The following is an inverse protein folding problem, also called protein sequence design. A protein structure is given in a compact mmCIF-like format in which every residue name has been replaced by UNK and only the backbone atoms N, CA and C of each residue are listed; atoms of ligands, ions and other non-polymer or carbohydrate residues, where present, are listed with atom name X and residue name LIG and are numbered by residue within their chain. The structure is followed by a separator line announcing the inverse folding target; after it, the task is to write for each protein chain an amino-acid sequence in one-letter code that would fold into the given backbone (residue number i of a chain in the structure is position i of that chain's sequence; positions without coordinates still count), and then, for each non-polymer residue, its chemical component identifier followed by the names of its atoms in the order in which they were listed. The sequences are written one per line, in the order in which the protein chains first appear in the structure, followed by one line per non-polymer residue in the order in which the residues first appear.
data_IF_851512979409
#
_entry.id   IF_851512979409
#
_cell.length_a   1.000
_cell.length_b   1.000
_cell.length_c   1.000
_cell.angle_alpha   90.00
_cell.angle_beta   90.00
_cell.angle_gamma   90.00
#
_symmetry.space_group_name_H-M   'P 1'
#
loop_
_entity.id
_entity.type
_entity.pdbx_description
1 polymer ?
#
# COMPACT_ATOMS: atom_id res chain seq x y z
N UNK A 1 25.75 22.97 19.64
CA UNK A 1 25.03 21.64 19.60
C UNK A 1 25.34 20.74 18.48
N UNK A 2 26.17 20.07 17.92
CA UNK A 2 26.57 20.28 17.36
C UNK A 2 25.31 19.34 15.88
N UNK A 3 24.71 20.04 14.71
CA UNK A 3 24.12 19.89 13.77
C UNK A 3 24.58 18.28 13.38
N UNK A 4 24.01 17.31 13.52
CA UNK A 4 24.24 15.64 13.14
C UNK A 4 24.40 15.82 12.14
N UNK A 5 25.32 16.13 11.57
CA UNK A 5 25.02 15.43 9.46
C UNK A 5 25.22 13.71 9.59
N UNK A 6 23.83 13.79 9.44
CA UNK A 6 23.00 12.67 8.85
C UNK A 6 22.68 12.33 7.47
N UNK A 7 23.28 12.05 7.13
CA UNK A 7 23.18 11.35 5.51
C UNK A 7 22.11 11.57 4.95
N UNK A 8 20.97 11.79 4.70
CA UNK A 8 19.64 11.95 4.28
C UNK A 8 19.50 11.61 2.77
N UNK A 9 18.76 10.60 2.77
CA UNK A 9 18.61 9.96 1.70
C UNK A 9 17.81 11.30 0.67
N UNK A 10 18.10 11.44 -0.25
CA UNK A 10 17.92 12.34 -1.14
C UNK A 10 16.59 11.79 -2.67
N UNK A 11 17.11 10.90 -3.12
CA UNK A 11 16.50 10.29 -3.81
C UNK A 11 16.50 8.31 -3.53
N UNK A 12 15.73 7.73 -4.16
CA UNK A 12 15.99 6.45 -4.22
C UNK A 12 15.69 6.14 -5.81
N UNK A 13 16.37 5.41 -6.45
CA UNK A 13 15.44 4.16 -7.69
C UNK A 13 15.50 2.94 -7.59
N UNK A 14 14.01 2.37 -7.85
CA UNK A 14 14.04 1.09 -7.48
C UNK A 14 14.38 0.61 -8.68
N UNK A 15 14.91 -0.50 -9.60
CA UNK A 15 14.53 -1.41 -10.25
C UNK A 15 14.76 -2.33 -9.96
N UNK A 16 13.88 -3.66 -10.75
CA UNK A 16 14.03 -4.67 -10.76
C UNK A 16 13.67 -5.39 -9.54
N UNK A 17 12.31 -4.94 -8.31
CA UNK A 17 12.27 -5.64 -7.61
C UNK A 17 10.82 -5.59 -8.00
N UNK A 18 10.46 -7.51 -8.27
CA UNK A 18 9.65 -7.99 -9.06
C UNK A 18 8.47 -7.59 -8.65
N UNK A 19 7.45 -6.55 -9.58
CA UNK A 19 6.66 -6.05 -9.54
C UNK A 19 6.23 -4.68 -9.89
N UNK A 20 7.60 -3.93 -10.11
CA UNK A 20 7.83 -2.74 -10.04
C UNK A 20 8.47 -2.74 -11.83
N UNK A 21 7.56 -2.84 -12.90
CA UNK A 21 7.84 -2.45 -14.12
C UNK A 21 9.45 -2.07 -14.50
N UNK A 22 9.68 -2.43 -15.79
CA UNK A 22 11.05 -2.45 -16.47
C UNK A 22 11.72 -0.94 -16.30
N UNK A 23 10.80 -0.17 -15.96
CA UNK A 23 11.63 1.21 -16.20
C UNK A 23 12.18 2.00 -15.04
N UNK A 24 11.54 1.05 -13.79
CA UNK A 24 11.92 1.27 -12.25
C UNK A 24 11.17 2.46 -12.27
N UNK A 25 11.48 3.16 -10.71
CA UNK A 25 10.28 3.99 -10.02
C UNK A 25 11.76 5.05 -9.45
N UNK A 26 11.64 6.12 -9.18
CA UNK A 26 12.09 7.51 -8.55
C UNK A 26 11.17 7.64 -7.59
N UNK A 27 12.29 7.87 -6.34
CA UNK A 27 10.98 8.40 -5.57
C UNK A 27 11.74 9.19 -4.62
N UNK A 28 11.13 10.52 -5.23
CA UNK A 28 11.59 11.87 -4.18
C UNK A 28 11.03 11.12 -2.52
N UNK A 29 11.66 11.70 -1.91
CA UNK A 29 11.26 11.52 -0.24
C UNK A 29 10.97 12.53 0.55
N UNK A 30 9.45 12.48 0.25
CA UNK A 30 8.46 13.10 0.90
C UNK A 30 7.08 12.27 1.70
N UNK A 31 5.82 12.55 1.55
CA UNK A 31 4.92 11.93 1.51
C UNK A 31 5.27 10.36 0.97
N UNK A 32 5.23 9.48 1.15
CA UNK A 32 4.95 8.65 0.05
C UNK A 32 3.84 7.45 0.31
N UNK A 33 2.66 7.62 -0.75
CA UNK A 33 1.80 6.70 -0.84
C UNK A 33 1.71 5.39 -1.46
N UNK A 34 1.74 4.05 -0.98
CA UNK A 34 1.83 2.89 -1.59
C UNK A 34 0.48 2.28 -1.59
N UNK A 35 0.21 1.78 -3.11
CA UNK A 35 -1.28 1.58 -3.49
C UNK A 35 -0.89 0.30 -4.20
N UNK A 36 -1.99 -0.74 -3.50
CA UNK A 36 -1.92 -2.19 -4.04
C UNK A 36 -3.20 -2.15 -4.93
N UNK A 37 -2.86 -2.51 -6.54
CA UNK A 37 -4.12 -2.33 -7.44
C UNK A 37 -3.88 -1.48 -8.32
N UNK A 38 -4.28 -1.76 -9.92
CA UNK A 38 -4.55 -1.37 -10.35
C UNK A 38 -5.48 -0.07 -10.45
N UNK A 39 -6.87 -0.04 -9.80
CA UNK A 39 -7.53 0.72 -9.82
C UNK A 39 -7.56 2.16 -8.22
N UNK A 40 -6.83 1.49 -7.13
CA UNK A 40 -6.34 2.49 -6.28
C UNK A 40 -5.26 3.56 -6.92
N UNK A 41 -4.42 2.93 -7.90
CA UNK A 41 -3.15 3.52 -8.30
C UNK A 41 -4.01 4.69 -9.47
N UNK A 42 -4.98 4.40 -10.22
CA UNK A 42 -5.34 4.87 -11.11
C UNK A 42 -6.49 5.71 -10.64
N UNK A 43 -7.26 5.85 -9.45
CA UNK A 43 -8.46 6.57 -8.76
C UNK A 43 -7.48 7.89 -8.31
N UNK A 44 -6.35 7.34 -7.60
CA UNK A 44 -5.53 8.31 -6.37
C UNK A 44 -5.17 9.14 -7.57
N UNK A 45 -4.04 8.80 -8.43
CA UNK A 45 -3.47 9.51 -9.63
C UNK A 45 -4.46 10.55 -10.26
N UNK A 46 -5.33 10.22 -10.84
CA UNK A 46 -6.77 10.81 -11.17
C UNK A 46 -6.79 12.13 -10.20
N UNK A 47 -7.15 11.68 -8.89
CA UNK A 47 -7.20 13.20 -8.03
C UNK A 47 -6.14 14.01 -8.12
N UNK A 48 -5.17 13.33 -7.92
CA UNK A 48 -3.42 13.98 -7.50
C UNK A 48 -3.79 15.22 -8.93
N UNK A 49 -3.81 14.76 -10.68
CA UNK A 49 -3.39 14.77 -11.43
C UNK A 49 -4.57 16.39 -11.30
N UNK A 50 -6.03 16.64 -10.97
CA UNK A 50 -6.26 17.63 -10.82
C UNK A 50 -5.88 18.61 -10.09
N UNK A 51 -5.01 18.72 -8.92
CA UNK A 51 -4.49 18.95 -7.64
C UNK A 51 -3.05 19.35 -8.06
N UNK A 52 -2.52 19.84 -8.76
CA UNK A 52 -1.51 20.42 -8.93
C UNK A 52 -0.21 20.56 -7.84
N UNK A 53 -0.75 21.16 -6.97
CA UNK A 53 0.07 21.02 -5.52
C UNK A 53 -0.21 20.02 -4.95
N UNK A 54 -0.39 18.88 -4.66
CA UNK A 54 -0.47 17.69 -4.39
C UNK A 54 0.69 16.36 -5.06
N UNK A 55 0.59 16.92 -6.46
CA UNK A 55 1.59 16.56 -7.50
C UNK A 55 2.83 16.59 -6.25
N UNK A 56 3.38 17.46 -6.54
CA UNK A 56 5.06 18.25 -5.91
C UNK A 56 5.65 17.70 -4.22
N UNK A 57 4.10 16.87 -3.43
CA UNK A 57 4.20 17.03 -2.19
C UNK A 57 4.14 15.31 -1.72
N UNK A 58 3.69 14.12 -3.12
CA UNK A 58 2.81 12.81 -3.45
C UNK A 58 4.08 12.01 -4.08
N UNK A 59 4.87 10.84 -3.69
CA UNK A 59 5.19 10.33 -4.65
C UNK A 59 4.24 8.75 -4.03
N UNK A 60 3.60 8.47 -5.29
CA UNK A 60 2.40 7.31 -5.86
C UNK A 60 3.70 5.82 -6.22
N UNK A 61 3.65 4.80 -5.53
CA UNK A 61 4.08 3.93 -5.64
C UNK A 61 2.76 2.24 -5.73
N UNK A 62 3.05 2.33 -7.11
CA UNK A 62 2.03 1.44 -7.81
C UNK A 62 2.91 -0.67 -7.46
N UNK A 63 2.44 -0.87 -6.53
CA UNK A 63 2.54 -2.37 -6.19
C UNK A 63 2.12 -3.22 -6.25
N UNK A 64 2.40 -4.10 -7.81
CA UNK A 64 1.68 -4.98 -8.23
C UNK A 64 1.41 -6.26 -7.51
N UNK A 65 0.73 -6.29 -6.54
CA UNK A 65 0.29 -7.30 -5.74
C UNK A 65 0.40 -7.37 -4.35
N UNK A 66 0.01 -8.01 -3.10
CA UNK A 66 0.87 -7.99 -1.80
C UNK A 66 1.61 -8.21 -1.46
N UNK A 67 2.72 -9.13 -2.01
CA UNK A 67 3.61 -10.02 -1.55
C UNK A 67 4.93 -8.99 -1.73
N UNK A 68 4.78 -7.40 -2.10
CA UNK A 68 6.06 -6.70 -2.26
C UNK A 68 5.78 -5.90 -1.34
N UNK A 69 4.65 -6.00 -0.75
CA UNK A 69 4.59 -4.68 0.28
C UNK A 69 5.36 -4.80 1.99
N UNK A 70 5.44 -6.22 2.01
CA UNK A 70 6.53 -6.29 3.30
C UNK A 70 8.03 -5.86 3.10
N UNK A 71 8.47 -6.42 1.85
CA UNK A 71 9.45 -5.79 1.89
C UNK A 71 9.71 -4.14 1.59
N UNK A 72 9.09 -3.87 1.08
CA UNK A 72 8.75 -2.21 0.82
C UNK A 72 8.82 -1.48 2.30
N UNK A 73 8.19 -1.85 3.14
CA UNK A 73 7.76 -1.46 4.36
C UNK A 73 9.04 -1.47 4.95
N UNK A 74 9.70 -2.22 5.24
CA UNK A 74 10.74 -2.73 5.87
C UNK A 74 11.91 -1.45 5.45
N UNK A 75 11.85 -1.81 3.57
CA UNK A 75 13.00 -0.45 2.95
C UNK A 75 12.57 0.82 3.79
N UNK A 76 11.15 1.33 3.85
CA UNK A 76 10.67 2.41 4.04
C UNK A 76 11.39 2.63 5.40
N UNK A 77 10.94 1.83 6.20
CA UNK A 77 11.00 1.87 8.09
C UNK A 77 12.54 1.81 8.27
N UNK A 78 13.64 0.81 7.45
CA UNK A 78 15.00 1.08 7.39
C UNK A 78 15.71 2.46 7.23
N UNK A 79 15.15 3.39 5.97
CA UNK A 79 15.23 4.95 6.08
C UNK A 79 14.78 5.67 6.86
N UNK A 80 13.95 5.26 7.71
CA UNK A 80 12.73 6.40 8.38
C UNK A 80 11.77 7.12 7.76
N UNK A 81 11.36 6.77 6.37
CA UNK A 81 10.60 7.50 6.03
C UNK A 81 9.09 7.11 5.92
N UNK A 82 8.07 8.48 6.50
CA UNK A 82 6.72 8.46 6.61
C UNK A 82 6.08 7.95 5.11
N UNK A 83 5.05 6.78 5.91
CA UNK A 83 4.27 7.47 4.29
C UNK A 83 3.23 6.23 4.47
N UNK A 84 2.21 6.71 3.57
CA UNK A 84 0.74 5.73 3.83
C UNK A 84 0.64 4.35 2.84
N UNK A 85 0.03 3.65 3.41
CA UNK A 85 -0.36 2.61 3.11
C UNK A 85 -1.84 1.89 2.27
N UNK A 86 -2.15 2.19 0.96
CA UNK A 86 -4.03 1.53 0.32
C UNK A 86 -4.00 0.58 0.02
N UNK A 87 -4.53 -0.75 0.36
CA UNK A 87 -4.74 -2.00 -0.63
C UNK A 87 -5.74 -2.66 -0.59
N UNK A 88 -6.59 -3.48 -0.61
CA UNK A 88 -7.66 -4.27 -0.57
C UNK A 88 -7.36 -5.37 0.38
N UNK A 89 -8.69 -5.98 1.46
CA UNK A 89 -8.32 -6.54 2.15
C UNK A 89 -8.46 -7.89 1.82
N UNK A 90 -8.64 -8.45 0.56
CA UNK A 90 -9.11 -9.30 -0.16
C UNK A 90 -9.90 -10.68 0.39
N UNK A 91 -10.76 -11.26 -0.08
CA UNK A 91 -11.92 -12.24 0.28
C UNK A 91 -10.51 -13.51 1.07
N UNK A 92 -10.86 -14.11 2.66
CA UNK A 92 -9.95 -15.68 3.04
C UNK A 92 -10.39 -16.42 2.46
N UNK A 93 -11.33 -16.73 1.06
CA UNK A 93 -11.11 -18.10 0.77
C UNK A 93 -11.57 -17.55 -1.03
N UNK A 94 -10.93 -18.06 -1.77
CA UNK A 94 -11.16 -17.99 -3.03
C UNK A 94 -12.51 -18.46 -3.96
N UNK A 95 -12.86 -18.30 -4.71
CA UNK A 95 -14.66 -18.50 -5.38
C UNK A 95 -14.42 -19.95 -4.87
N UNK A 96 -13.55 -20.34 -5.24
CA UNK A 96 -13.65 -22.48 -5.59
C UNK A 96 -13.56 -23.03 -3.51
N UNK A 97 -13.60 -22.23 -2.71
CA UNK A 97 -13.46 -22.39 -1.08
C UNK A 97 -12.05 -22.59 -0.41
N UNK A 98 -10.71 -22.46 -1.47
CA UNK A 98 -9.44 -22.86 -1.34
C UNK A 98 -8.79 -21.61 -0.44
N UNK A 99 -8.39 -21.67 0.45
CA UNK A 99 -7.62 -20.58 1.40
C UNK A 99 -6.98 -19.69 0.52
N UNK A 100 -7.08 -18.08 0.52
CA UNK A 100 -6.51 -17.32 0.18
C UNK A 100 -5.09 -16.79 0.07
N UNK A 101 -4.12 -17.27 -0.32
CA UNK A 101 -2.23 -16.43 0.26
C UNK A 101 -2.60 -15.44 0.28
N UNK A 102 -2.81 -14.46 -0.44
CA UNK A 102 -3.26 -12.72 -0.30
C UNK A 102 -3.92 -12.69 1.12
N UNK A 103 -5.10 -13.30 1.42
CA UNK A 103 -5.08 -13.07 2.92
C UNK A 103 -4.05 -13.58 3.72
N UNK A 104 -3.36 -14.44 3.56
CA UNK A 104 -2.29 -14.65 4.74
C UNK A 104 -1.33 -13.37 4.82
N UNK A 105 -0.62 -12.45 3.62
CA UNK A 105 -0.02 -11.88 3.40
C UNK A 105 -0.37 -10.43 4.03
N UNK A 106 -1.92 -10.14 4.62
CA UNK A 106 -2.48 -9.37 5.38
C UNK A 106 -1.72 -9.06 6.73
N UNK A 107 -1.68 -10.48 7.73
CA UNK A 107 -0.84 -10.68 9.16
C UNK A 107 0.62 -10.38 8.45
N UNK A 108 1.42 -10.32 7.91
CA UNK A 108 2.69 -9.80 7.64
C UNK A 108 2.85 -8.65 7.03
N UNK A 109 1.47 -8.18 6.21
CA UNK A 109 1.42 -6.37 6.15
C UNK A 109 0.83 -6.31 7.65
N UNK A 110 0.53 -6.28 8.68
CA UNK A 110 0.05 -5.67 9.74
C UNK A 110 1.28 -5.85 10.79
N UNK A 111 2.20 -6.93 10.88
CA UNK A 111 3.16 -7.19 11.17
C UNK A 111 4.39 -5.86 11.21
N UNK A 112 4.29 -5.83 9.64
CA UNK A 112 5.38 -4.60 9.28
C UNK A 112 5.08 -3.38 9.50
N UNK A 113 3.85 -2.88 9.55
CA UNK A 113 3.39 -1.85 9.82
C UNK A 113 3.13 -0.97 11.58
N UNK A 114 3.45 -2.43 12.38
CA UNK A 114 3.39 -2.29 13.41
C UNK A 114 5.05 -2.10 13.67
N UNK A 115 5.60 -2.97 13.41
CA UNK A 115 6.87 -2.59 13.50
C UNK A 115 7.47 -1.00 12.62
N UNK A 116 6.94 -0.32 11.95
CA UNK A 116 6.91 0.89 11.54
C UNK A 116 6.96 1.79 12.56
N UNK A 117 5.67 1.56 12.78
CA UNK A 117 5.24 2.69 13.51
C UNK A 117 5.85 2.88 14.87
N UNK A 118 6.60 1.50 15.38
CA UNK A 118 7.55 1.34 16.68
C UNK A 118 8.59 1.81 16.81
N UNK A 119 8.76 1.96 15.30
CA UNK A 119 10.17 2.56 15.04
C UNK A 119 9.96 4.06 14.76
N UNK A 120 8.89 5.00 15.65
CA UNK A 120 8.51 6.16 15.19
C UNK A 120 8.23 6.96 13.96
N UNK A 121 7.73 6.00 13.10
CA UNK A 121 7.43 6.36 11.54
C UNK A 121 5.94 7.08 11.71
N UNK A 122 5.46 7.77 10.98
CA UNK A 122 3.80 8.31 10.51
C UNK A 122 3.46 7.33 9.59
N UNK A 123 2.69 6.38 9.69
CA UNK A 123 2.08 5.31 9.00
C UNK A 123 0.82 5.44 9.33
N UNK A 124 -0.07 5.90 8.02
CA UNK A 124 -1.49 5.58 7.79
C UNK A 124 -1.63 4.59 6.76
N UNK A 125 -2.48 3.52 7.60
CA UNK A 125 -3.06 2.33 6.56
C UNK A 125 -4.63 2.17 6.54
N UNK A 126 -4.70 2.43 5.20
CA UNK A 126 -6.00 2.35 4.81
C UNK A 126 -6.31 0.81 4.14
N UNK A 127 -7.59 0.14 4.06
CA UNK A 127 -7.90 -1.09 3.83
C UNK A 127 -9.03 -0.87 2.91
N UNK A 128 -9.27 -1.40 1.76
CA UNK A 128 -10.48 -1.35 1.23
C UNK A 128 -11.63 -2.74 1.69
N UNK A 129 -12.19 -2.98 2.09
CA UNK A 129 -13.16 -3.97 2.60
C UNK A 129 -14.76 -4.08 1.95
N UNK A 130 -14.74 -5.26 1.19
CA UNK A 130 -13.69 -6.25 0.69
C UNK A 130 -13.04 -6.23 -0.61
N UNK A 131 -13.05 -4.84 -1.42
CA UNK A 131 -11.53 -4.48 -2.57
C UNK A 131 -12.63 -3.25 -2.81
N UNK A 132 -11.23 -2.26 -3.82
CA UNK A 132 -12.24 -1.52 -4.10
C UNK A 132 -12.85 -1.36 -4.97
N UNK A 133 -13.42 -2.25 -5.92
CA UNK A 133 -13.91 -2.51 -7.41
C UNK A 133 -15.70 -2.86 -6.89
N UNK A 134 -15.91 -3.39 -5.46
CA UNK A 134 -17.14 -3.66 -5.02
C UNK A 134 -17.50 -2.10 -4.33
N UNK A 135 -16.54 -1.24 -3.63
CA UNK A 135 -16.23 0.11 -2.91
C UNK A 135 -17.09 0.96 -3.96
N UNK A 136 -16.53 0.94 -5.23
CA UNK A 136 -17.25 1.89 -6.22
C UNK A 136 -18.21 1.28 -7.18
N UNK A 137 -19.15 -0.06 -6.23
CA UNK A 137 -20.18 -0.36 -7.29
C UNK A 137 -19.84 -0.73 -8.62
N UNK A 138 -18.78 -1.42 -8.99
CA UNK A 138 -18.74 -2.06 -10.40
C UNK A 138 -19.02 -3.46 -10.13
N UNK A 139 -20.24 -3.60 -10.19
CA UNK A 139 -19.76 -5.91 -10.03
C UNK A 139 -19.76 -6.60 -11.20
N UNK A 140 -18.50 -6.36 -11.80
CA UNK A 140 -17.94 -7.54 -12.51
C UNK A 140 -18.52 -9.26 -11.99
N UNK A 141 -19.63 -9.15 -13.08
CA UNK A 141 -20.44 -10.64 -12.70
C UNK A 141 -19.27 -11.56 -11.91
N UNK A 142 -19.25 -12.16 -10.76
CA UNK A 142 -19.28 -13.45 -10.38
C UNK A 142 -19.87 -13.53 -9.26
N UNK A 143 -21.15 -14.27 -8.95
CA UNK A 143 -21.83 -14.47 -7.58
C UNK A 143 -21.87 -14.24 -6.41
N UNK A 144 -23.17 -13.74 -5.34
CA UNK A 144 -23.73 -14.03 -4.30
C UNK A 144 -22.24 -14.21 -3.38
N UNK A 145 -22.18 -13.14 -2.59
CA UNK A 145 -21.38 -13.16 -1.19
C UNK A 145 -22.45 -12.17 -0.11
N UNK A 146 -23.33 -12.32 0.93
CA UNK A 146 -24.10 -11.58 1.20
C UNK A 146 -23.54 -10.59 2.07
N UNK A 147 -23.40 -9.14 2.11
CA UNK A 147 -22.95 -8.18 2.95
C UNK A 147 -22.76 -8.20 4.44
N UNK A 148 -22.88 -9.10 5.35
CA UNK A 148 -22.74 -9.29 6.62
C UNK A 148 -21.90 -10.25 6.98
N UNK A 149 -20.78 -10.57 6.64
CA UNK A 149 -19.87 -11.40 7.40
C UNK A 149 -18.61 -10.92 7.25
N UNK A 150 -17.49 -9.61 7.13
CA UNK A 150 -16.06 -9.37 7.60
C UNK A 150 -16.04 -8.43 7.85
N UNK A 151 -16.33 -7.57 9.12
CA UNK A 151 -15.72 -6.72 9.81
C UNK A 151 -14.64 -7.56 10.67
N UNK A 152 -13.19 -7.52 10.22
CA UNK A 152 -12.05 -8.06 11.01
C UNK A 152 -12.26 -7.24 12.58
N UNK A 153 -12.56 -7.31 13.73
CA UNK A 153 -12.73 -6.33 14.98
C UNK A 153 -11.23 -5.87 15.64
N UNK A 154 -10.34 -6.00 14.63
CA UNK A 154 -8.39 -6.07 15.33
C UNK A 154 -8.25 -5.52 14.34
N UNK A 155 -8.29 -4.80 13.45
CA UNK A 155 -7.31 -3.82 12.32
C UNK A 155 -7.57 -2.37 12.35
N UNK A 156 -8.02 -2.05 13.60
CA UNK A 156 -7.76 -0.31 13.58
C UNK A 156 -6.02 -0.02 14.20
#
# INVERSE_FOLDING_TARGET
MAAENRSKLLRMTIRNIGCIGNEGIDIALDNIVCLVGTEHAAFMASIIERDNALMDQIAVIRARGKAILVPLIKVLTHFKIHFSLVHDSDSPNRSDGVKNGMWTENRKIHEALCQARNAGLTVRHRVSVPDFERFLGHCSDVMDVPPSAQVLPHLC
#
